data_IF_625794809268
#
_entry.id   IF_625794809268
#
_cell.length_a   1.000
_cell.length_b   1.000
_cell.length_c   1.000
_cell.angle_alpha   90.00
_cell.angle_beta   90.00
_cell.angle_gamma   90.00
#
_symmetry.space_group_name_H-M   'P 1'
#
loop_
_entity.id
_entity.type
_entity.pdbx_description
1 polymer ?
#
# COMPACT_ATOMS: atom_id res chain seq x y z
N UNK A 1 -0.63 75.34 -5.41
CA UNK A 1 -1.46 73.91 -5.88
C UNK A 1 -0.44 72.66 -5.84
N UNK A 2 -1.15 72.00 -4.19
CA UNK A 2 -0.31 70.93 -3.84
C UNK A 2 -0.34 69.85 -4.59
N UNK A 3 0.68 68.55 -4.24
CA UNK A 3 0.63 67.07 -4.18
C UNK A 3 1.75 66.98 -4.01
N UNK A 4 2.52 66.98 -2.98
CA UNK A 4 3.23 65.99 -1.86
C UNK A 4 3.15 64.49 -2.84
N UNK A 5 4.10 63.93 -3.48
CA UNK A 5 3.45 62.53 -4.14
C UNK A 5 4.40 61.26 -3.04
N UNK A 6 3.36 60.32 -2.80
CA UNK A 6 3.54 59.44 -1.34
C UNK A 6 4.62 58.79 -1.59
N UNK A 7 5.89 59.25 -1.30
CA UNK A 7 7.39 58.58 -0.53
C UNK A 7 7.05 57.16 0.51
N UNK A 8 5.82 56.91 1.24
CA UNK A 8 5.63 56.66 2.20
C UNK A 8 5.48 54.81 1.59
N UNK A 9 4.32 55.02 0.63
CA UNK A 9 4.18 53.38 -0.35
C UNK A 9 5.19 52.77 -0.28
N UNK A 10 6.68 53.11 -0.91
CA UNK A 10 7.81 52.74 -1.52
C UNK A 10 8.66 52.25 -0.02
N UNK A 11 8.42 52.90 1.08
CA UNK A 11 9.21 52.40 2.08
C UNK A 11 8.34 51.16 2.76
N UNK A 12 7.18 51.14 2.72
CA UNK A 12 6.15 49.84 3.31
C UNK A 12 6.29 48.66 2.43
N UNK A 13 7.00 48.59 1.32
CA UNK A 13 7.52 47.48 0.43
C UNK A 13 8.50 46.76 0.88
N UNK A 14 9.76 47.46 0.95
CA UNK A 14 10.58 46.97 1.35
C UNK A 14 10.80 46.52 3.00
N UNK A 15 10.32 46.94 4.37
CA UNK A 15 9.94 46.77 5.46
C UNK A 15 9.34 45.22 5.32
N UNK A 16 8.56 44.93 3.97
CA UNK A 16 7.93 43.46 3.93
C UNK A 16 8.75 42.28 3.88
N UNK A 17 9.90 43.25 2.79
CA UNK A 17 11.10 42.15 2.65
C UNK A 17 11.79 41.47 3.52
N UNK A 18 12.18 42.40 4.49
CA UNK A 18 12.95 41.96 5.88
C UNK A 18 12.59 41.44 6.57
N UNK A 19 11.44 41.22 6.85
CA UNK A 19 10.52 40.06 7.86
C UNK A 19 10.02 38.50 7.71
N UNK A 20 10.01 38.18 6.40
CA UNK A 20 10.35 37.06 6.03
C UNK A 20 11.83 36.44 6.59
N UNK A 21 11.72 36.23 8.17
CA UNK A 21 13.12 35.45 8.20
C UNK A 21 12.41 33.95 8.35
N UNK A 22 13.47 33.38 7.70
CA UNK A 22 13.34 32.22 7.28
C UNK A 22 12.57 31.06 8.22
N UNK A 23 11.45 30.45 8.02
CA UNK A 23 10.70 29.04 8.77
C UNK A 23 11.85 28.28 8.56
N UNK A 24 13.00 27.93 9.15
CA UNK A 24 13.78 26.26 8.81
C UNK A 24 12.73 25.75 9.21
N UNK A 25 12.11 24.44 8.35
CA UNK A 25 11.76 23.18 8.76
C UNK A 25 12.48 22.57 9.15
N UNK A 26 12.53 22.72 10.44
CA UNK A 26 13.43 21.64 10.89
C UNK A 26 12.93 20.11 10.74
N UNK A 27 14.05 19.09 10.28
CA UNK A 27 13.31 18.03 9.49
C UNK A 27 13.26 17.38 10.82
N UNK A 28 12.26 17.19 11.73
CA UNK A 28 12.03 16.21 12.55
C UNK A 28 12.42 14.32 11.96
N UNK A 29 13.35 14.51 12.55
CA UNK A 29 13.97 12.72 12.48
C UNK A 29 12.87 11.90 13.34
N UNK A 30 12.27 12.30 13.90
CA UNK A 30 11.49 11.20 14.98
C UNK A 30 10.47 10.33 13.57
N UNK A 31 11.07 9.60 12.95
CA UNK A 31 10.86 8.51 12.16
C UNK A 31 9.59 7.60 13.50
N UNK A 32 8.14 8.40 13.43
CA UNK A 32 6.92 7.41 13.98
C UNK A 32 7.09 6.19 14.10
N UNK A 33 7.30 5.53 15.04
CA UNK A 33 7.29 4.51 15.22
C UNK A 33 6.02 3.51 15.11
N UNK A 34 6.39 3.02 13.72
CA UNK A 34 4.89 2.02 12.94
C UNK A 34 4.33 1.29 14.41
N UNK A 35 3.29 1.41 14.41
CA UNK A 35 2.18 1.07 15.37
C UNK A 35 2.42 -0.65 15.36
N UNK A 36 3.03 -1.28 16.21
CA UNK A 36 3.22 -2.44 16.80
C UNK A 36 1.62 -2.80 16.93
N UNK A 37 1.32 -3.67 15.65
CA UNK A 37 0.18 -4.36 15.22
C UNK A 37 0.39 -5.58 16.23
N UNK A 38 -0.97 -5.29 17.37
CA UNK A 38 -0.98 -6.69 17.31
C UNK A 38 -1.93 -7.43 17.06
N UNK A 39 -1.72 -8.51 16.41
CA UNK A 39 -2.70 -9.42 15.02
C UNK A 39 -3.96 -9.78 16.11
N UNK A 40 -5.07 -9.79 15.88
CA UNK A 40 -6.42 -10.15 16.24
C UNK A 40 -6.07 -12.06 15.86
N UNK A 41 -6.85 -12.14 16.99
CA UNK A 41 -6.65 -13.69 17.24
C UNK A 41 -7.65 -14.18 16.68
N UNK A 42 -7.73 -15.34 15.32
CA UNK A 42 -8.91 -16.08 14.68
C UNK A 42 -8.67 -17.51 14.49
N UNK A 43 -10.06 -18.15 14.33
CA UNK A 43 -10.08 -19.65 14.79
C UNK A 43 -9.71 -20.58 13.27
N UNK A 44 -9.12 -21.13 13.43
CA UNK A 44 -8.81 -22.67 12.16
C UNK A 44 -10.10 -22.95 11.58
N UNK A 45 -10.31 -22.82 10.28
CA UNK A 45 -11.27 -23.42 9.59
C UNK A 45 -11.00 -24.55 10.02
N UNK A 46 -12.16 -25.72 9.22
CA UNK A 46 -12.14 -27.15 9.25
C UNK A 46 -12.32 -27.51 7.82
N UNK A 47 -11.17 -28.44 7.64
CA UNK A 47 -10.65 -29.86 6.53
C UNK A 47 -10.76 -28.86 4.94
N UNK A 48 -10.05 -29.36 4.12
CA UNK A 48 -9.21 -31.08 4.37
C UNK A 48 -7.94 -30.29 3.61
N UNK A 49 -6.55 -31.35 3.31
CA UNK A 49 -5.60 -31.49 3.01
C UNK A 49 -5.07 -29.92 1.90
N UNK A 50 -4.20 -28.93 2.56
CA UNK A 50 -4.01 -28.17 1.43
C UNK A 50 -3.22 -28.15 0.18
N UNK A 51 -2.28 -29.59 0.24
CA UNK A 51 -1.55 -29.74 -0.91
C UNK A 51 -1.97 -30.14 -2.05
N UNK A 52 -3.26 -29.75 -2.36
CA UNK A 52 -4.20 -30.24 -3.26
C UNK A 52 -5.18 -28.87 -3.88
N UNK A 53 -4.94 -27.41 -3.24
CA UNK A 53 -5.57 -26.62 -3.21
C UNK A 53 -4.96 -25.68 -4.75
N UNK A 54 -5.62 -24.97 -5.47
CA UNK A 54 -5.21 -24.27 -5.87
C UNK A 54 -5.55 -22.83 -5.56
N UNK A 55 -4.51 -22.09 -5.23
CA UNK A 55 -4.62 -20.56 -4.80
C UNK A 55 -4.84 -19.82 -6.45
N UNK A 56 -5.39 -18.40 -6.23
CA UNK A 56 -5.00 -17.08 -6.92
C UNK A 56 -4.63 -16.27 -6.13
N UNK A 57 -4.29 -15.29 -6.65
CA UNK A 57 -3.99 -14.30 -6.05
C UNK A 57 -3.96 -13.07 -6.96
N UNK A 58 -4.99 -11.68 -6.64
CA UNK A 58 -5.37 -10.87 -7.81
C UNK A 58 -4.80 -9.65 -6.92
N UNK A 59 -4.20 -8.70 -7.99
CA UNK A 59 -3.59 -7.54 -7.37
C UNK A 59 -4.60 -6.58 -8.23
N UNK A 60 -5.82 -5.46 -7.85
CA UNK A 60 -6.78 -4.53 -7.93
C UNK A 60 -5.93 -3.65 -8.08
N UNK A 61 -5.88 -2.09 -9.38
CA UNK A 61 -5.63 -1.23 -9.55
C UNK A 61 -7.03 -0.08 -9.46
N UNK A 62 -7.40 -0.54 -8.13
CA UNK A 62 -8.24 0.93 -7.84
C UNK A 62 -8.16 2.21 -6.87
N UNK A 63 -6.85 2.69 -7.54
CA UNK A 63 -6.16 4.07 -7.56
C UNK A 63 -6.80 4.76 -8.81
N UNK A 64 -8.45 5.69 -9.03
CA UNK A 64 -9.00 6.18 -9.62
C UNK A 64 -7.75 6.72 -10.97
N UNK A 65 -7.02 7.40 -10.80
CA UNK A 65 -6.23 8.12 -11.83
C UNK A 65 -4.64 7.85 -12.30
N UNK A 66 -4.55 6.62 -11.36
CA UNK A 66 -2.96 6.44 -10.83
C UNK A 66 -2.68 5.04 -11.21
N UNK A 67 -1.62 5.13 -12.28
CA UNK A 67 -0.66 3.53 -12.66
C UNK A 67 -0.09 3.32 -11.01
N UNK A 68 -0.33 1.42 -11.13
CA UNK A 68 0.26 1.13 -10.31
C UNK A 68 1.22 -0.18 -10.28
N UNK A 69 2.37 0.38 -10.18
CA UNK A 69 3.47 -0.73 -10.45
C UNK A 69 3.55 -1.74 -9.37
N UNK A 70 3.67 -2.90 -9.48
CA UNK A 70 3.06 -4.53 -8.99
C UNK A 70 3.82 -5.41 -9.25
N UNK A 71 5.12 -5.27 -8.63
CA UNK A 71 5.67 -6.38 -8.64
C UNK A 71 5.80 -7.34 -7.45
N UNK A 72 5.58 -8.50 -8.24
CA UNK A 72 5.49 -9.95 -6.85
C UNK A 72 6.45 -10.94 -7.32
N UNK A 73 6.48 -11.79 -6.15
CA UNK A 73 7.59 -12.70 -6.51
C UNK A 73 7.38 -13.61 -5.20
N UNK A 74 7.82 -15.25 -5.63
CA UNK A 74 8.01 -15.94 -4.15
C UNK A 74 9.44 -16.18 -4.50
N UNK A 75 10.18 -17.15 -3.37
CA UNK A 75 11.34 -17.44 -3.61
C UNK A 75 11.84 -18.41 -4.82
N UNK A 76 10.99 -18.81 -5.27
CA UNK A 76 11.30 -19.47 -6.15
C UNK A 76 11.01 -18.89 -8.01
N UNK A 77 10.10 -18.43 -8.06
CA UNK A 77 9.18 -17.36 -9.06
C UNK A 77 9.41 -16.13 -8.98
N UNK A 78 10.13 -15.50 -9.92
CA UNK A 78 9.38 -13.89 -9.52
C UNK A 78 8.61 -14.14 -11.06
N UNK A 79 7.22 -13.11 -10.26
CA UNK A 79 6.29 -13.06 -11.85
C UNK A 79 6.63 -11.72 -12.17
N UNK A 80 7.44 -11.29 -11.70
CA UNK A 80 7.84 -10.05 -12.28
C UNK A 80 6.75 -8.49 -11.82
N UNK A 81 7.53 -6.98 -12.78
CA UNK A 81 6.55 -5.61 -12.80
C UNK A 81 5.84 -5.78 -13.68
N UNK A 82 4.35 -5.62 -12.89
CA UNK A 82 3.39 -5.51 -14.25
C UNK A 82 2.60 -4.11 -13.99
N UNK A 83 2.26 -3.22 -14.86
CA UNK A 83 2.34 -1.71 -14.95
C UNK A 83 0.59 -1.66 -15.23
N UNK A 84 0.17 -1.43 -13.95
CA UNK A 84 -1.63 -1.40 -13.95
C UNK A 84 -2.38 -0.49 -14.24
N UNK A 85 -3.08 0.10 -15.25
CA UNK A 85 -3.57 0.90 -15.60
C UNK A 85 -4.99 1.24 -14.58
N UNK A 86 -5.62 2.32 -14.28
CA UNK A 86 -7.17 2.47 -13.05
C UNK A 86 -7.64 1.43 -14.06
N UNK A 87 -8.12 0.58 -13.15
CA UNK A 87 -9.29 -0.42 -13.39
C UNK A 87 -9.11 -1.87 -13.69
N UNK A 88 -6.92 -1.78 -14.22
CA UNK A 88 -6.99 -3.17 -14.44
C UNK A 88 -6.05 -4.11 -12.98
N UNK A 89 -6.17 -5.18 -13.64
CA UNK A 89 -5.96 -6.11 -12.48
C UNK A 89 -4.93 -7.09 -13.23
N UNK A 90 -3.48 -7.66 -12.28
CA UNK A 90 -2.87 -8.76 -12.15
C UNK A 90 -3.38 -10.02 -11.82
N UNK A 91 -2.83 -11.19 -11.92
CA UNK A 91 -3.71 -12.33 -11.59
C UNK A 91 -2.44 -13.50 -11.56
N UNK A 92 -2.49 -14.69 -10.97
CA UNK A 92 -2.03 -15.89 -10.82
C UNK A 92 -2.41 -17.03 -10.24
N UNK A 93 -2.14 -17.96 -10.61
CA UNK A 93 -2.72 -19.13 -9.75
C UNK A 93 -1.66 -19.94 -9.33
N UNK A 94 -1.65 -20.68 -8.35
CA UNK A 94 -0.64 -21.70 -8.08
C UNK A 94 -1.01 -22.66 -7.16
N UNK A 95 -0.38 -23.94 -7.26
CA UNK A 95 -0.77 -25.00 -6.38
C UNK A 95 0.30 -24.63 -4.95
N UNK A 96 0.01 -24.61 -3.71
CA UNK A 96 0.84 -25.04 -2.53
C UNK A 96 1.78 -26.25 -2.84
N UNK A 97 3.09 -25.80 -2.12
CA UNK A 97 4.15 -26.82 -2.54
C UNK A 97 3.77 -27.87 -1.23
N UNK A 98 4.49 -29.08 -1.81
CA UNK A 98 4.61 -30.00 -0.67
C UNK A 98 4.86 -29.93 0.30
N UNK A 99 5.61 -28.64 0.89
CA UNK A 99 6.30 -28.39 2.20
C UNK A 99 5.41 -27.54 2.74
N UNK A 100 3.97 -27.03 2.28
CA UNK A 100 3.70 -25.69 2.54
C UNK A 100 4.27 -24.12 2.98
N UNK A 101 5.10 -24.54 2.11
CA UNK A 101 6.26 -23.18 2.14
C UNK A 101 5.91 -22.40 1.47
N UNK A 102 4.90 -22.29 0.16
CA UNK A 102 4.64 -21.54 -0.51
C UNK A 102 4.54 -19.94 -0.17
N UNK A 103 5.20 -18.83 -0.18
CA UNK A 103 5.33 -17.44 0.23
C UNK A 103 5.33 -16.14 -1.35
N UNK A 104 3.91 -15.49 -1.40
CA UNK A 104 3.96 -14.37 -2.75
C UNK A 104 4.34 -13.07 -1.91
N UNK A 105 5.37 -12.32 -1.61
CA UNK A 105 5.66 -11.00 -1.81
C UNK A 105 5.56 -10.23 -2.76
N UNK A 106 4.65 -8.82 -2.36
CA UNK A 106 4.41 -7.62 -3.11
C UNK A 106 4.57 -6.53 -2.81
N UNK A 107 5.61 -6.18 -3.85
CA UNK A 107 5.81 -4.35 -3.68
C UNK A 107 4.80 -3.83 -4.32
N UNK A 108 3.97 -3.03 -4.35
CA UNK A 108 2.52 -1.98 -4.54
C UNK A 108 3.52 -0.94 -4.67
N UNK A 109 3.62 0.09 -5.87
CA UNK A 109 4.30 1.21 -5.92
C UNK A 109 3.37 1.99 -6.83
N UNK A 110 2.96 3.45 -6.34
CA UNK A 110 2.37 4.22 -7.03
C UNK A 110 2.87 5.67 -6.52
N UNK A 111 2.30 7.05 -7.76
CA UNK A 111 2.62 8.57 -7.48
C UNK A 111 3.06 8.55 -6.52
N UNK A 112 2.97 8.47 -5.61
CA UNK A 112 2.48 9.16 -4.18
C UNK A 112 3.46 8.06 -2.72
N UNK A 113 2.95 6.60 -3.06
CA UNK A 113 2.99 6.19 -1.97
C UNK A 113 3.69 4.03 -2.47
N UNK A 114 3.96 3.60 -1.42
CA UNK A 114 4.56 2.05 -1.49
C UNK A 114 4.22 1.81 0.03
N UNK A 115 3.63 0.01 -0.99
CA UNK A 115 3.66 -0.81 0.28
C UNK A 115 3.95 -2.24 -0.24
N UNK A 116 5.06 -2.81 0.90
CA UNK A 116 5.42 -4.31 0.55
C UNK A 116 5.00 -4.80 1.54
N UNK A 117 4.31 -6.18 1.11
CA UNK A 117 3.69 -7.20 1.36
C UNK A 117 3.75 -8.83 1.80
N UNK A 118 3.02 -9.92 2.18
CA UNK A 118 3.02 -10.73 2.14
C UNK A 118 1.81 -10.95 1.51
N UNK A 119 1.57 -10.86 0.05
CA UNK A 119 0.16 -11.14 -0.76
C UNK A 119 -0.26 -13.00 -0.41
N UNK A 120 0.59 -13.51 -0.20
CA UNK A 120 0.75 -15.20 -0.06
C UNK A 120 1.29 -15.66 1.00
N UNK A 121 0.65 -16.50 2.23
CA UNK A 121 2.14 -17.21 3.09
C UNK A 121 0.87 -18.51 3.25
N UNK A 122 2.09 -19.82 3.12
CA UNK A 122 1.63 -20.73 3.65
C UNK A 122 1.65 -21.41 5.08
N UNK A 123 3.34 -21.05 5.35
CA UNK A 123 3.08 -21.62 6.45
C UNK A 123 2.57 -20.65 7.49
N UNK A 124 1.63 -19.80 7.75
CA UNK A 124 1.50 -18.93 8.53
C UNK A 124 0.54 -19.59 9.38
N UNK A 125 -0.26 -19.26 10.95
CA UNK A 125 -0.88 -19.62 11.54
C UNK A 125 -2.51 -19.02 10.96
N UNK A 126 -2.61 -19.62 10.00
CA UNK A 126 -4.21 -19.09 9.29
C UNK A 126 -4.63 -17.95 8.41
N UNK A 127 -3.84 -16.71 9.02
CA UNK A 127 -4.19 -15.55 8.60
C UNK A 127 -4.73 -14.44 7.48
N UNK A 128 -3.82 -15.23 6.42
CA UNK A 128 -3.90 -15.48 4.97
C UNK A 128 -4.96 -15.96 4.48
N UNK A 129 -4.70 -17.19 4.79
CA UNK A 129 -5.89 -18.38 4.11
C UNK A 129 -7.33 -18.22 4.76
N UNK A 130 -7.41 -17.64 5.72
CA UNK A 130 -9.01 -17.62 6.17
C UNK A 130 -9.10 -15.76 5.66
N UNK A 131 -8.35 -14.94 5.01
CA UNK A 131 -8.94 -13.76 4.16
C UNK A 131 -8.87 -14.27 2.86
N UNK A 132 -8.54 -15.45 2.10
CA UNK A 132 -8.92 -15.55 1.14
C UNK A 132 -10.06 -16.35 0.37
N UNK A 133 -11.01 -15.80 0.39
CA UNK A 133 -12.54 -16.66 0.06
C UNK A 133 -12.28 -17.56 -0.85
N UNK A 134 -12.33 -18.61 -0.34
CA UNK A 134 -12.53 -19.70 -1.65
C UNK A 134 -11.37 -20.01 -2.10
N UNK A 135 -9.96 -19.93 -1.50
CA UNK A 135 -8.32 -20.01 -2.19
C UNK A 135 -8.52 -18.45 -3.09
N UNK A 136 -9.11 -17.81 -2.82
CA UNK A 136 -8.98 -16.59 -3.59
C UNK A 136 -8.66 -15.22 -2.78
N UNK A 137 -7.45 -14.81 -3.12
CA UNK A 137 -6.75 -13.93 -2.26
C UNK A 137 -6.69 -12.31 -3.31
N UNK A 138 -8.13 -11.34 -3.01
CA UNK A 138 -8.07 -10.37 -3.62
C UNK A 138 -7.57 -8.44 -2.77
N UNK A 139 -6.72 -8.17 -3.50
CA UNK A 139 -5.61 -7.36 -2.70
C UNK A 139 -6.18 -6.15 -3.92
N UNK A 140 -6.83 -4.99 -2.91
CA UNK A 140 -7.35 -3.90 -3.53
C UNK A 140 -6.56 -2.57 -3.53
N UNK A 141 -5.82 -1.97 -4.38
CA UNK A 141 -5.01 -0.84 -3.74
C UNK A 141 -5.29 0.64 -4.09
N UNK A 142 -6.06 1.24 -3.05
CA UNK A 142 -7.02 2.40 -2.96
C UNK A 142 -5.83 4.15 -2.49
N UNK A 143 -6.33 5.04 -2.67
CA UNK A 143 -6.18 6.54 -2.26
C UNK A 143 -5.31 6.46 -0.58
N UNK A 144 -5.91 5.49 0.01
CA UNK A 144 -5.73 5.46 1.50
C UNK A 144 -4.83 4.38 1.97
N UNK A 145 -4.72 3.24 1.26
CA UNK A 145 -4.26 2.04 1.85
C UNK A 145 -4.70 0.88 0.53
N UNK A 146 -4.45 -0.63 1.13
CA UNK A 146 -4.56 -1.95 0.55
C UNK A 146 -5.53 -2.37 1.19
N UNK A 147 -6.76 -3.14 0.64
CA UNK A 147 -7.47 -4.05 1.04
C UNK A 147 -7.25 -5.18 0.35
N UNK A 148 -7.95 -6.43 1.43
CA UNK A 148 -7.31 -7.57 1.48
C UNK A 148 -9.16 -7.86 1.58
N UNK A 149 -9.75 -8.52 0.56
CA UNK A 149 -11.02 -9.55 0.48
C UNK A 149 -10.86 -10.76 2.16
N UNK A 150 -12.27 -10.86 2.57
CA UNK A 150 -11.97 -11.71 3.66
C UNK A 150 -13.74 -13.19 3.03
N UNK A 151 -13.59 -14.17 4.13
CA UNK A 151 -14.66 -14.98 3.68
C UNK A 151 -15.82 -14.85 2.83
N UNK A 152 -16.37 -13.68 3.16
CA UNK A 152 -17.48 -13.11 3.03
C UNK A 152 -17.44 -12.39 1.67
N UNK A 153 -15.95 -12.51 1.18
CA UNK A 153 -15.66 -11.67 -0.24
C UNK A 153 -15.94 -10.00 0.18
N UNK A 154 -15.95 -9.40 1.52
CA UNK A 154 -15.83 -8.03 1.79
C UNK A 154 -14.01 -7.98 2.04
N UNK A 155 -14.46 -6.24 1.32
CA UNK A 155 -12.96 -5.90 1.33
C UNK A 155 -12.96 -5.18 2.56
N UNK A 156 -11.78 -5.59 3.17
CA UNK A 156 -11.14 -5.23 4.67
C UNK A 156 -9.66 -4.55 4.65
N UNK A 157 -9.81 -3.32 5.12
CA UNK A 157 -8.51 -2.91 5.25
C UNK A 157 -7.43 -3.13 5.88
N UNK A 158 -6.06 -3.18 5.05
CA UNK A 158 -4.81 -3.96 5.33
C UNK A 158 -3.87 -3.36 5.97
N UNK A 159 -3.54 -1.86 5.30
CA UNK A 159 -2.63 -1.29 5.70
C UNK A 159 -2.41 -0.06 4.61
N UNK A 160 -2.15 1.37 5.13
CA UNK A 160 -1.53 2.55 5.22
C UNK A 160 -0.82 2.14 4.19
N UNK A 161 -0.57 3.42 2.66
CA UNK A 161 1.03 3.26 2.00
C UNK A 161 1.71 3.63 2.72
N UNK A 162 3.36 3.63 2.69
CA UNK A 162 4.26 4.48 2.83
C UNK A 162 4.56 5.95 2.38
N UNK A 163 4.28 6.65 2.28
CA UNK A 163 3.90 7.94 1.21
C UNK A 163 5.49 8.01 1.11
N UNK A 164 5.75 8.34 -0.33
CA UNK A 164 7.52 8.46 -0.75
C UNK A 164 6.81 10.42 -0.91
N UNK A 165 7.73 11.49 -0.10
CA UNK A 165 7.89 12.64 0.34
C UNK A 165 8.81 13.05 -1.01
#
# INVERSE_FOLDING_TARGET
MAMRRPMLLLVLVLIAFSHFSMLTTSKNNNKVPKPKKTKPKFLKPNNPNPAFERFTVEIHNDLRMFILDAHCSSKDDDLGLHILFPDEEQDWSFHDNWLGTTEFHCRLEWQYGLLEFDAFHSNTDNLLIDYCANATCIWSARQDGVYLNNQDDDLVFYEYWDMLG
#
